data_IF_031507919585
#
_entry.id   IF_031507919585
#
_cell.length_a   1.000
_cell.length_b   1.000
_cell.length_c   1.000
_cell.angle_alpha   90.00
_cell.angle_beta   90.00
_cell.angle_gamma   90.00
#
_symmetry.space_group_name_H-M   'P 1'
#
loop_
_entity.id
_entity.type
_entity.pdbx_description
1 polymer ?
#
# COMPACT_ATOMS: atom_id res chain seq x y z
N UNK A 1 3.08 -20.31 -1.19
CA UNK A 1 4.20 -18.91 -0.95
C UNK A 1 3.44 -17.83 -1.97
N UNK A 2 2.98 -17.26 -1.02
CA UNK A 2 2.32 -15.57 -1.64
C UNK A 2 3.03 -14.99 -2.45
N UNK A 3 3.13 -14.90 -3.73
CA UNK A 3 3.78 -14.06 -4.24
C UNK A 3 3.87 -12.43 -3.97
N UNK A 4 4.73 -11.55 -3.48
CA UNK A 4 4.76 -10.03 -2.95
C UNK A 4 4.43 -9.84 -4.38
N UNK A 5 4.20 -8.97 -4.81
CA UNK A 5 4.37 -8.34 -6.33
C UNK A 5 5.67 -7.55 -6.19
N UNK A 6 6.97 -7.64 -7.30
CA UNK A 6 7.97 -6.60 -7.19
C UNK A 6 7.76 -5.46 -6.97
N UNK A 7 6.43 -4.78 -7.15
CA UNK A 7 6.80 -3.58 -7.39
C UNK A 7 7.46 -3.09 -5.70
N UNK A 8 8.46 -1.91 -6.07
CA UNK A 8 8.89 -1.19 -5.12
C UNK A 8 7.82 -0.21 -4.71
N UNK A 9 8.20 0.29 -3.41
CA UNK A 9 7.00 1.13 -2.59
C UNK A 9 7.24 2.61 -3.66
N UNK A 10 6.22 3.30 -3.45
CA UNK A 10 6.25 4.24 -4.23
C UNK A 10 6.97 5.39 -3.69
N UNK A 11 7.20 5.39 -2.21
CA UNK A 11 7.85 6.80 -1.51
C UNK A 11 9.36 6.26 -1.89
N UNK A 12 9.68 8.07 -1.78
CA UNK A 12 10.78 8.32 -2.30
C UNK A 12 12.50 7.82 -1.11
N UNK A 13 13.45 6.70 -1.61
CA UNK A 13 14.04 6.53 -0.24
C UNK A 13 13.56 5.16 0.37
N UNK A 14 12.95 4.52 -0.11
CA UNK A 14 12.32 3.36 -0.01
C UNK A 14 12.13 1.85 -0.96
N UNK A 15 13.23 1.13 -0.55
CA UNK A 15 13.05 -0.34 -1.26
C UNK A 15 12.30 -1.13 -0.87
N UNK A 16 11.78 -0.85 -0.09
CA UNK A 16 10.93 -2.20 0.54
C UNK A 16 9.57 -2.30 -0.37
N UNK A 17 9.17 -3.90 -0.89
CA UNK A 17 8.20 -3.99 -2.07
C UNK A 17 6.59 -3.71 -1.18
N UNK A 18 6.16 -3.27 -2.24
CA UNK A 18 4.78 -2.38 -2.15
C UNK A 18 4.05 -3.53 -1.76
N UNK A 19 3.30 -3.06 -0.43
CA UNK A 19 2.09 -4.75 0.19
C UNK A 19 1.03 -3.94 0.48
N UNK A 20 0.53 -2.76 0.04
CA UNK A 20 -0.70 -1.72 0.52
C UNK A 20 -1.03 -0.71 -0.79
N UNK A 21 -2.09 -0.47 -1.22
CA UNK A 21 -2.71 0.03 -1.83
C UNK A 21 -3.47 1.53 -1.37
N UNK A 22 -2.84 2.74 -1.26
CA UNK A 22 -3.41 3.93 -0.85
C UNK A 22 -4.33 4.65 -2.17
N UNK A 23 -5.48 4.82 -1.26
CA UNK A 23 -7.09 4.92 -2.32
C UNK A 23 -6.76 6.77 -1.33
N UNK A 24 -6.39 7.63 -2.24
CA UNK A 24 -6.12 8.96 -2.25
C UNK A 24 -7.44 9.72 -2.80
N UNK A 25 -8.48 10.46 -1.88
CA UNK A 25 -9.20 11.25 -2.94
C UNK A 25 -9.15 11.98 -3.63
N UNK A 26 -7.96 12.89 -3.53
CA UNK A 26 -7.62 13.85 -4.40
C UNK A 26 -6.37 14.20 -5.13
N UNK A 27 -5.87 12.87 -5.41
CA UNK A 27 -4.50 12.16 -6.24
C UNK A 27 -4.74 10.52 -7.07
N UNK A 28 -3.87 10.47 -7.36
CA UNK A 28 -4.06 8.46 -8.08
C UNK A 28 -3.34 8.03 -6.70
N UNK A 29 -3.94 6.72 -7.04
CA UNK A 29 -3.83 5.79 -5.78
C UNK A 29 -2.06 5.65 -6.01
N UNK A 30 -2.00 5.40 -5.01
CA UNK A 30 -0.22 5.40 -4.94
C UNK A 30 0.44 3.54 -4.09
N UNK A 31 0.83 3.12 -4.27
CA UNK A 31 1.81 1.94 -3.80
C UNK A 31 2.63 1.75 -2.81
N UNK A 32 2.38 1.73 -1.81
CA UNK A 32 3.31 1.73 -0.90
C UNK A 32 3.47 0.09 0.14
N UNK A 33 4.41 0.45 0.58
CA UNK A 33 5.12 -0.64 1.69
C UNK A 33 3.85 -0.27 3.06
N UNK A 34 3.88 -1.53 3.86
CA UNK A 34 2.93 -1.67 5.18
C UNK A 34 3.39 -0.39 6.10
N UNK A 35 4.86 0.07 6.05
CA UNK A 35 5.34 0.63 7.13
C UNK A 35 4.73 2.28 6.33
N UNK A 36 5.42 2.97 5.17
CA UNK A 36 4.50 3.78 4.68
C UNK A 36 3.01 4.14 4.78
N UNK A 37 2.48 3.08 4.54
CA UNK A 37 1.01 2.87 4.39
C UNK A 37 0.48 3.12 5.83
N UNK A 38 0.95 2.95 7.10
CA UNK A 38 0.58 3.30 8.15
C UNK A 38 0.70 4.71 8.73
N UNK A 39 1.97 5.40 8.47
CA UNK A 39 2.17 6.75 8.18
C UNK A 39 1.03 7.61 7.52
N UNK A 40 0.91 7.22 6.34
CA UNK A 40 0.47 8.24 5.48
C UNK A 40 -1.28 8.03 5.64
N UNK A 41 -1.72 6.70 6.61
CA UNK A 41 -3.17 6.96 6.55
C UNK A 41 -3.84 7.70 7.89
N UNK A 42 -2.75 7.67 8.79
CA UNK A 42 -2.60 8.85 10.09
C UNK A 42 -2.40 10.73 9.44
N UNK A 43 -1.60 10.35 8.41
CA UNK A 43 -1.19 12.00 8.16
C UNK A 43 -2.12 12.21 7.38
N UNK A 44 -2.43 11.49 6.25
CA UNK A 44 -3.38 12.08 5.38
C UNK A 44 -5.00 11.86 5.35
N UNK A 45 -5.36 10.54 6.42
CA UNK A 45 -6.76 10.24 6.47
C UNK A 45 -7.09 9.40 5.19
N UNK A 46 -5.77 8.74 4.23
CA UNK A 46 -6.42 7.84 3.39
C UNK A 46 -6.72 6.70 3.78
N UNK A 47 -7.22 5.90 2.61
CA UNK A 47 -7.69 4.49 2.72
C UNK A 47 -6.77 3.19 2.41
N UNK A 48 -5.94 2.73 3.38
CA UNK A 48 -4.96 1.65 3.01
C UNK A 48 -5.84 0.34 2.58
N UNK A 49 -5.75 -0.26 1.38
CA UNK A 49 -6.05 -1.43 0.85
C UNK A 49 -4.82 -2.49 1.03
N UNK A 50 -5.00 -3.50 1.23
CA UNK A 50 -4.04 -4.73 1.53
C UNK A 50 -3.44 -5.16 -0.23
N UNK A 51 -2.77 -5.41 -1.33
CA UNK A 51 -2.64 -5.42 -2.13
C UNK A 51 -2.28 -7.10 -2.24
N UNK A 52 -3.55 -7.64 -1.24
CA UNK A 52 -3.34 -9.13 -1.10
C UNK A 52 -4.58 -9.60 -2.59
N UNK A 53 -4.16 -10.43 -3.15
CA UNK A 53 -5.49 -10.84 -4.30
C UNK A 53 -6.06 -11.70 -3.04
N UNK A 54 -6.97 -11.31 -2.55
CA UNK A 54 -8.47 -12.48 -1.82
C UNK A 54 -8.16 -13.56 -0.98
N UNK A 55 -7.69 -13.45 0.41
CA UNK A 55 -8.87 -13.92 1.25
C UNK A 55 -10.16 -14.15 1.33
N UNK A 56 -10.81 -15.05 0.45
CA UNK A 56 -12.32 -15.13 0.50
C UNK A 56 -12.74 -14.78 2.03
N UNK A 57 -13.56 -13.01 2.20
CA UNK A 57 -14.56 -13.24 3.09
C UNK A 57 -15.85 -14.40 3.02
N UNK A 58 -15.44 -15.44 4.62
CA UNK A 58 -16.66 -16.43 4.57
C UNK A 58 -18.25 -15.44 4.69
#
# INVERSE_FOLDING_TARGET
>A
MAYVPTMECAESGCSESATVRLHVPWAENREVCAGHARVLVRQDGVVADPLTNGDEWP
#
